data_IF_141739511384
#
_entry.id   IF_141739511384
#
_cell.length_a   1.000
_cell.length_b   1.000
_cell.length_c   1.000
_cell.angle_alpha   90.00
_cell.angle_beta   90.00
_cell.angle_gamma   90.00
#
_symmetry.space_group_name_H-M   'P 1'
#
loop_
_entity.id
_entity.type
_entity.pdbx_description
1 polymer ?
#
# COMPACT_ATOMS: atom_id res chain seq x y z
N UNK A 1 24.19 15.48 5.77
CA UNK A 1 23.67 14.95 7.14
C UNK A 1 23.99 13.57 8.01
N UNK A 2 25.48 13.90 8.21
CA UNK A 2 26.00 12.07 8.90
C UNK A 2 25.34 12.50 10.55
N UNK A 3 24.69 13.39 11.06
CA UNK A 3 23.84 13.17 12.50
C UNK A 3 22.64 12.81 12.81
N UNK A 4 22.09 12.53 11.76
CA UNK A 4 20.78 11.77 12.01
C UNK A 4 19.67 13.31 12.31
N UNK A 5 20.22 14.83 12.87
CA UNK A 5 19.59 15.66 12.68
C UNK A 5 18.52 16.21 11.42
N UNK A 6 17.58 15.36 11.15
CA UNK A 6 16.78 16.36 10.28
C UNK A 6 16.02 16.97 10.35
N UNK A 7 15.67 17.77 11.62
CA UNK A 7 14.99 18.42 11.79
C UNK A 7 15.82 20.11 11.63
N UNK A 8 16.97 20.07 12.24
CA UNK A 8 18.14 21.03 11.68
C UNK A 8 18.23 21.24 10.10
N UNK A 9 18.40 19.94 9.30
CA UNK A 9 18.47 19.80 7.84
C UNK A 9 17.07 20.60 7.40
N UNK A 10 15.56 20.37 7.82
CA UNK A 10 14.69 20.83 7.55
C UNK A 10 14.84 22.54 7.37
N UNK A 11 14.80 22.90 8.66
CA UNK A 11 15.31 24.54 8.89
C UNK A 11 15.74 25.45 7.70
N UNK A 12 17.18 24.56 7.19
CA UNK A 12 18.27 25.03 6.70
C UNK A 12 17.42 24.91 4.93
N UNK A 13 17.17 23.82 4.79
CA UNK A 13 16.90 23.87 3.51
C UNK A 13 15.56 24.46 2.77
N UNK A 14 14.56 24.73 3.91
CA UNK A 14 13.13 25.59 3.77
C UNK A 14 14.09 27.01 3.81
N UNK A 15 14.64 27.62 4.39
CA UNK A 15 15.15 28.67 4.40
C UNK A 15 16.50 28.96 2.29
N UNK A 16 16.66 27.62 2.06
CA UNK A 16 17.45 28.12 0.65
C UNK A 16 16.42 27.94 -0.40
N UNK A 17 15.26 27.01 -0.35
CA UNK A 17 13.88 27.22 -0.72
C UNK A 17 13.12 28.36 -0.94
N UNK A 18 13.21 29.15 0.08
CA UNK A 18 12.44 30.50 0.55
C UNK A 18 12.76 31.40 -0.09
N UNK A 19 14.33 31.72 0.18
CA UNK A 19 15.26 32.43 0.11
C UNK A 19 15.67 33.13 -1.29
N UNK A 20 15.48 31.82 -2.02
CA UNK A 20 16.17 31.32 -3.50
C UNK A 20 15.90 30.58 -4.31
N UNK A 21 14.55 30.97 -4.14
CA UNK A 21 13.70 29.49 -4.93
C UNK A 21 14.06 29.35 -6.36
N UNK A 22 14.83 30.02 -7.14
CA UNK A 22 15.49 30.17 -8.27
C UNK A 22 16.63 29.92 -8.45
N UNK A 23 17.23 29.31 -7.42
CA UNK A 23 18.43 29.52 -7.02
C UNK A 23 19.09 28.10 -7.60
N UNK A 24 20.30 28.49 -8.02
CA UNK A 24 21.60 27.20 -8.41
C UNK A 24 21.30 25.62 -7.56
N UNK A 25 20.97 25.83 -6.66
CA UNK A 25 21.05 25.04 -5.33
C UNK A 25 19.33 24.80 -5.07
N UNK A 26 18.02 25.47 -5.34
CA UNK A 26 16.60 25.24 -5.13
C UNK A 26 16.48 23.93 -5.35
N UNK A 27 16.49 23.58 -6.71
CA UNK A 27 16.22 22.26 -6.84
C UNK A 27 16.92 20.60 -6.39
N UNK A 28 18.36 21.17 -5.53
CA UNK A 28 18.43 20.27 -5.34
C UNK A 28 18.35 20.42 -3.55
N UNK A 29 17.90 21.59 -3.01
CA UNK A 29 16.83 21.67 -1.56
C UNK A 29 15.68 20.92 -1.55
N UNK A 30 14.82 21.22 -2.28
CA UNK A 30 13.49 20.66 -2.53
C UNK A 30 13.57 19.20 -2.32
N UNK A 31 14.74 18.59 -3.47
CA UNK A 31 14.82 17.13 -3.43
C UNK A 31 14.85 16.51 -2.33
N UNK A 32 16.20 17.24 -1.56
CA UNK A 32 16.38 16.53 -0.32
C UNK A 32 15.68 17.18 0.85
N UNK A 33 14.40 18.11 0.78
CA UNK A 33 13.54 18.56 1.91
C UNK A 33 12.65 16.60 1.55
N UNK A 34 12.50 16.26 0.51
CA UNK A 34 11.81 15.07 0.75
C UNK A 34 12.02 14.21 1.07
N UNK A 35 13.60 13.46 1.36
CA UNK A 35 13.99 12.74 2.10
C UNK A 35 14.19 13.13 3.64
N UNK A 36 14.90 14.57 3.85
CA UNK A 36 14.48 14.91 5.04
C UNK A 36 13.43 14.95 6.52
N UNK A 37 12.27 15.44 5.29
CA UNK A 37 10.60 15.41 6.12
C UNK A 37 10.33 13.82 6.72
N UNK A 38 10.42 12.78 5.24
CA UNK A 38 10.73 11.47 5.69
C UNK A 38 11.13 10.64 6.70
N UNK A 39 12.59 10.89 6.33
CA UNK A 39 13.42 10.79 7.92
C UNK A 39 13.00 10.83 9.21
N UNK A 40 12.70 12.59 9.10
CA UNK A 40 11.62 13.31 10.17
C UNK A 40 10.52 12.87 10.98
N UNK A 41 10.34 11.43 9.82
CA UNK A 41 8.30 11.20 10.39
C UNK A 41 7.72 11.75 9.94
N UNK A 42 7.68 13.26 9.31
CA UNK A 42 6.70 13.50 8.71
C UNK A 42 6.77 13.58 7.33
N UNK A 43 5.23 12.58 7.17
CA UNK A 43 5.07 11.70 6.02
C UNK A 43 4.23 12.24 5.10
N UNK A 44 3.72 13.17 5.51
CA UNK A 44 2.62 14.05 5.03
C UNK A 44 3.25 15.43 4.27
N UNK A 45 4.15 16.04 5.05
CA UNK A 45 4.93 16.60 4.65
C UNK A 45 6.09 16.52 3.46
N UNK A 46 6.80 15.12 3.61
CA UNK A 46 7.53 14.58 2.65
C UNK A 46 6.32 14.07 1.33
N UNK A 47 5.24 13.41 1.44
CA UNK A 47 4.29 13.43 0.04
C UNK A 47 4.31 15.11 -0.07
N UNK A 48 3.99 16.03 -0.03
CA UNK A 48 3.56 17.36 -0.21
C UNK A 48 4.58 18.24 -0.82
N UNK A 49 6.25 17.73 -0.38
CA UNK A 49 7.12 18.17 -0.90
C UNK A 49 7.81 17.34 -2.50
N UNK A 50 7.45 16.07 -2.22
CA UNK A 50 7.41 15.34 -3.71
C UNK A 50 6.39 15.52 -4.65
N UNK A 51 5.36 15.77 -4.31
CA UNK A 51 4.29 16.16 -5.27
C UNK A 51 4.62 17.77 -5.78
N UNK A 52 4.68 18.81 -4.72
CA UNK A 52 5.62 20.08 -5.36
C UNK A 52 6.76 20.19 -6.27
N UNK A 53 7.79 18.91 -6.34
CA UNK A 53 8.85 18.81 -6.85
C UNK A 53 8.65 18.46 -8.40
N UNK A 54 7.51 17.34 -8.40
CA UNK A 54 7.07 16.53 -9.43
C UNK A 54 6.52 17.58 -10.37
N UNK A 55 5.61 18.61 -9.60
CA UNK A 55 4.96 19.79 -10.76
C UNK A 55 6.03 20.73 -11.29
N UNK A 56 7.21 20.80 -10.16
CA UNK A 56 7.80 22.30 -10.65
C UNK A 56 9.20 21.41 -11.73
N UNK A 57 9.18 20.79 -11.37
CA UNK A 57 10.71 20.23 -12.11
C UNK A 57 10.16 18.38 -13.01
N UNK A 58 8.84 18.55 -13.78
CA UNK A 58 8.93 17.47 -14.76
C UNK A 58 9.71 16.68 -15.34
N UNK A 59 11.08 17.05 -15.73
CA UNK A 59 11.76 16.65 -16.50
C UNK A 59 13.08 16.84 -15.67
N UNK A 60 13.44 16.85 -14.56
CA UNK A 60 14.76 16.53 -13.62
C UNK A 60 15.00 15.62 -13.79
N UNK A 61 16.41 15.02 -13.94
CA UNK A 61 17.06 13.64 -13.85
C UNK A 61 16.13 12.61 -12.88
N UNK A 62 16.67 13.18 -11.08
CA UNK A 62 16.19 12.73 -10.29
C UNK A 62 14.22 12.52 -10.26
N UNK A 63 13.64 12.23 -11.36
CA UNK A 63 12.17 12.74 -11.21
C UNK A 63 11.65 11.42 -10.53
N UNK A 64 11.91 10.79 -10.80
CA UNK A 64 11.54 9.45 -10.44
C UNK A 64 11.94 8.95 -8.73
N UNK A 65 12.74 9.44 -7.77
CA UNK A 65 13.08 9.69 -7.12
C UNK A 65 11.95 10.52 -6.30
N UNK A 66 11.71 11.13 -6.80
CA UNK A 66 10.25 12.15 -6.19
C UNK A 66 8.86 11.43 -6.20
N UNK A 67 8.52 10.68 -7.30
CA UNK A 67 7.69 9.85 -7.15
C UNK A 67 7.69 8.65 -6.52
N UNK A 68 8.93 7.67 -6.57
CA UNK A 68 9.21 6.65 -5.02
C UNK A 68 8.75 7.04 -4.05
N UNK A 69 9.60 8.56 -3.77
CA UNK A 69 9.18 9.07 -2.26
C UNK A 69 7.71 9.34 -2.01
N UNK A 70 7.31 9.63 -2.93
CA UNK A 70 5.74 10.16 -3.20
C UNK A 70 4.75 8.64 -2.52
N UNK A 71 5.16 7.64 -3.13
CA UNK A 71 4.43 6.71 -2.81
C UNK A 71 5.03 6.27 -1.73
N UNK A 72 5.99 6.14 -0.81
CA UNK A 72 6.38 5.68 0.32
C UNK A 72 5.47 6.63 1.29
N UNK A 73 5.59 7.72 0.94
CA UNK A 73 5.37 8.58 1.96
C UNK A 73 3.62 8.46 2.09
N UNK A 74 3.25 8.13 1.30
CA UNK A 74 1.24 7.67 1.18
C UNK A 74 0.78 6.71 2.66
N UNK A 75 2.07 5.63 2.57
CA UNK A 75 1.96 4.57 3.79
C UNK A 75 3.22 4.52 4.05
N UNK A 76 3.19 4.60 5.62
CA UNK A 76 4.83 4.30 6.47
C UNK A 76 4.24 3.95 7.88
N UNK A 77 4.53 2.36 7.36
CA UNK A 77 4.20 1.26 8.76
C UNK A 77 4.88 1.08 9.54
N UNK A 78 6.66 1.36 9.74
CA UNK A 78 7.76 1.24 10.31
C UNK A 78 7.75 2.14 11.61
N UNK A 79 6.65 3.14 11.13
CA UNK A 79 6.62 3.84 12.09
C UNK A 79 6.10 3.75 13.69
N UNK A 80 4.51 3.37 13.59
CA UNK A 80 3.97 3.00 14.57
C UNK A 80 4.60 1.78 15.65
N UNK A 81 6.31 1.50 15.87
CA UNK A 81 6.53 1.22 17.20
C UNK A 81 5.97 0.75 17.94
N UNK A 82 4.31 1.64 18.39
CA UNK A 82 3.59 1.00 19.67
C UNK A 82 2.80 0.11 18.77
N UNK A 83 2.42 0.37 17.86
CA UNK A 83 1.82 -1.32 17.35
C UNK A 83 2.19 -3.09 17.42
N UNK A 84 3.95 -2.71 17.48
CA UNK A 84 4.74 -4.08 17.91
C UNK A 84 4.37 -4.31 19.13
N UNK A 85 3.79 -3.68 20.31
CA UNK A 85 3.42 -3.93 21.23
C UNK A 85 1.82 -4.73 21.78
N UNK A 86 0.66 -3.81 20.70
CA UNK A 86 -0.17 -4.00 21.16
C UNK A 86 -0.68 -5.68 19.87
N UNK A 87 -1.27 -6.44 20.18
CA UNK A 87 -1.67 -7.11 19.06
C UNK A 87 -2.87 -7.40 18.28
N UNK A 88 -3.09 -5.90 17.95
CA UNK A 88 -3.89 -5.48 16.90
C UNK A 88 -4.36 -5.80 15.93
N UNK A 89 -4.69 -6.57 15.64
CA UNK A 89 -4.53 -7.09 14.12
C UNK A 89 -4.99 -5.46 13.39
N UNK A 90 -4.17 -5.62 12.31
CA UNK A 90 -3.90 -4.42 11.48
C UNK A 90 -4.84 -3.98 10.31
N UNK A 91 -5.73 -5.30 9.97
CA UNK A 91 -6.74 -5.38 8.92
C UNK A 91 -7.77 -4.99 9.64
N UNK A 92 -8.46 -4.47 10.93
CA UNK A 92 -9.12 -3.49 11.33
C UNK A 92 -9.49 -2.23 11.10
N UNK A 93 -7.58 -1.46 10.90
CA UNK A 93 -7.58 -0.06 10.66
C UNK A 93 -8.16 0.67 9.21
N UNK A 94 -8.09 1.59 9.21
CA UNK A 94 -8.05 2.53 7.73
C UNK A 94 -6.68 2.12 7.19
N UNK A 95 -7.25 1.57 5.73
CA UNK A 95 -6.30 1.11 4.50
C UNK A 95 -6.13 1.98 3.37
N UNK A 96 -6.83 3.35 4.06
CA UNK A 96 -6.61 4.25 2.69
C UNK A 96 -5.38 4.62 2.68
N UNK A 97 -4.59 5.12 3.20
CA UNK A 97 -3.05 5.22 2.80
C UNK A 97 -2.59 4.25 2.14
N UNK A 98 -2.26 2.73 2.80
CA UNK A 98 -2.08 1.55 1.94
C UNK A 98 -2.51 2.07 0.29
N UNK A 99 -3.74 1.89 -0.02
CA UNK A 99 -4.46 2.10 -0.98
C UNK A 99 -3.50 3.29 -1.53
N UNK A 100 -3.66 4.22 -1.43
CA UNK A 100 -2.97 5.59 -1.68
C UNK A 100 -1.68 5.05 -2.66
N UNK A 101 -0.39 4.30 -1.28
CA UNK A 101 0.41 4.27 -1.37
C UNK A 101 0.81 2.90 -2.48
N UNK A 102 0.05 2.19 -2.43
CA UNK A 102 -0.48 1.35 -3.88
C UNK A 102 -0.48 1.07 -5.03
N UNK A 103 -1.64 2.47 -5.33
CA UNK A 103 -1.51 3.02 -6.32
C UNK A 103 -0.82 3.97 -7.34
N UNK A 104 0.15 5.12 -6.01
CA UNK A 104 1.20 5.64 -6.32
C UNK A 104 2.46 4.52 -6.60
N UNK A 105 2.85 3.82 -6.26
CA UNK A 105 4.17 3.02 -6.30
C UNK A 105 3.73 1.92 -7.62
N UNK A 106 2.48 1.85 -8.25
CA UNK A 106 2.73 1.33 -9.18
C UNK A 106 2.10 2.17 -10.32
N UNK A 107 1.91 3.42 -10.12
CA UNK A 107 2.51 4.42 -11.11
C UNK A 107 3.77 4.90 -11.36
N UNK A 108 4.60 4.80 -10.31
CA UNK A 108 5.73 5.19 -10.50
C UNK A 108 7.11 3.85 -11.30
N UNK A 109 6.53 2.68 -10.88
CA UNK A 109 7.05 1.04 -11.40
C UNK A 109 6.21 1.50 -13.08
N UNK A 110 5.00 2.21 -13.35
CA UNK A 110 4.67 1.85 -14.66
C UNK A 110 5.32 2.77 -15.93
N UNK A 111 5.50 4.03 -14.89
CA UNK A 111 6.50 5.26 -15.74
C UNK A 111 8.00 5.46 -15.73
N UNK A 112 8.37 4.75 -14.28
CA UNK A 112 10.19 4.66 -14.61
C UNK A 112 10.49 2.93 -14.12
N UNK A 113 10.37 1.87 -15.33
CA UNK A 113 10.79 0.79 -14.90
C UNK A 113 12.37 0.41 -14.75
N UNK A 114 12.76 1.49 -15.44
CA UNK A 114 14.61 1.38 -15.48
C UNK A 114 15.42 2.06 -13.90
N UNK A 115 13.92 2.43 -13.18
CA UNK A 115 14.69 3.47 -12.13
C UNK A 115 15.16 2.31 -10.94
N UNK A 116 16.12 2.36 -10.56
CA UNK A 116 16.84 1.74 -9.17
C UNK A 116 16.49 1.55 -8.23
N UNK A 117 15.06 2.09 -8.02
CA UNK A 117 14.14 1.71 -7.03
C UNK A 117 12.63 1.35 -7.15
N UNK A 118 12.86 0.28 -8.51
CA UNK A 118 11.56 -0.49 -9.21
C UNK A 118 11.53 -1.56 -8.45
N UNK A 119 13.00 -2.21 -8.09
CA UNK A 119 12.51 -3.23 -7.30
C UNK A 119 12.26 -3.29 -5.91
N UNK A 120 12.55 -2.38 -5.12
CA UNK A 120 11.85 -1.71 -3.50
C UNK A 120 10.52 -1.79 -3.28
N UNK A 121 10.12 -0.97 -5.10
CA UNK A 121 8.73 -0.50 -4.81
C UNK A 121 7.69 -1.76 -5.33
N UNK A 122 8.26 -2.66 -5.90
CA UNK A 122 7.40 -3.91 -6.16
C UNK A 122 7.53 -4.80 -4.72
N UNK A 123 8.42 -4.70 -3.91
CA UNK A 123 8.21 -5.68 -2.80
C UNK A 123 7.29 -4.86 -1.95
N UNK A 124 7.25 -3.09 -1.78
CA UNK A 124 6.11 -2.46 -1.28
C UNK A 124 4.89 -3.20 -1.78
N UNK A 125 4.81 -3.16 -2.81
CA UNK A 125 3.46 -3.60 -3.47
C UNK A 125 3.03 -4.47 -3.36
N UNK A 126 3.78 -5.62 -3.23
CA UNK A 126 2.84 -7.17 -2.35
C UNK A 126 2.58 -6.86 -1.52
N UNK A 127 3.46 -6.45 -0.24
CA UNK A 127 2.96 -5.89 1.23
C UNK A 127 1.75 -5.27 0.80
N UNK A 128 1.86 -4.17 0.18
CA UNK A 128 0.54 -3.45 0.86
C UNK A 128 -0.86 -4.00 -0.50
N UNK A 129 -0.37 -5.00 -0.99
CA UNK A 129 -1.36 -5.81 -1.63
C UNK A 129 -2.16 -6.67 -0.58
N UNK A 130 -1.44 -7.37 -0.19
CA UNK A 130 -1.58 -8.50 0.88
C UNK A 130 -2.86 -7.56 1.93
N UNK A 131 -2.07 -6.82 2.59
CA UNK A 131 -2.36 -6.03 3.52
C UNK A 131 -3.98 -5.64 3.44
N UNK A 132 -4.10 -4.73 2.21
CA UNK A 132 -5.42 -4.33 1.76
C UNK A 132 -6.18 -5.18 1.57
N UNK A 133 -6.07 -6.55 0.63
CA UNK A 133 -6.74 -8.09 1.01
C UNK A 133 -7.15 -8.36 2.28
N UNK A 134 -6.32 -8.83 3.10
CA UNK A 134 -6.87 -9.12 4.44
C UNK A 134 -7.68 -7.99 5.06
N UNK A 135 -7.59 -6.69 5.00
CA UNK A 135 -8.23 -5.96 5.45
C UNK A 135 -9.70 -5.78 4.95
N UNK A 136 -10.05 -6.55 3.63
CA UNK A 136 -11.02 -6.46 2.52
C UNK A 136 -11.85 -7.99 3.43
N UNK A 137 -11.17 -9.01 3.66
CA UNK A 137 -11.65 -9.97 4.26
C UNK A 137 -11.73 -10.30 5.43
N UNK A 138 -11.21 -9.67 6.59
CA UNK A 138 -11.56 -9.08 7.84
C UNK A 138 -12.91 -8.23 8.05
N UNK A 139 -13.44 -7.71 7.04
CA UNK A 139 -15.02 -7.12 6.95
C UNK A 139 -15.77 -8.14 6.38
N UNK A 140 -15.35 -8.86 5.95
CA UNK A 140 -16.08 -9.87 4.87
C UNK A 140 -16.57 -11.23 6.77
N UNK A 141 -15.43 -11.52 7.17
CA UNK A 141 -15.49 -12.67 8.27
C UNK A 141 -16.81 -11.84 9.29
N UNK A 142 -16.63 -10.41 9.56
CA UNK A 142 -17.09 -9.87 10.51
C UNK A 142 -18.80 -9.58 9.55
N UNK A 143 -18.79 -9.91 8.68
CA UNK A 143 -20.39 -10.01 8.06
C UNK A 143 -20.82 -11.60 8.03
N UNK A 144 -19.81 -12.03 8.06
CA UNK A 144 -20.45 -13.61 7.93
C UNK A 144 -20.92 -14.03 10.01
N UNK A 145 -20.01 -13.01 10.74
CA UNK A 145 -20.58 -13.16 12.00
C UNK A 145 -22.15 -13.01 12.43
N UNK A 146 -22.56 -12.15 11.32
CA UNK A 146 -23.97 -11.73 11.08
C UNK A 146 -24.88 -12.34 10.57
N UNK A 147 -24.18 -13.50 9.96
CA UNK A 147 -25.14 -13.62 8.69
C UNK A 147 -25.38 -12.99 7.84
N UNK A 148 -24.70 -12.20 7.25
CA UNK A 148 -25.16 -11.06 6.27
C UNK A 148 -24.29 -11.24 5.18
N UNK A 149 -24.28 -12.65 4.81
CA UNK A 149 -23.80 -13.58 3.16
C UNK A 149 -23.24 -13.06 1.84
N UNK A 150 -24.39 -11.95 1.74
CA UNK A 150 -24.34 -11.00 0.69
C UNK A 150 -23.37 -9.93 0.91
N UNK A 151 -22.99 -9.33 2.28
CA UNK A 151 -21.83 -8.65 2.39
C UNK A 151 -20.85 -9.10 2.30
N UNK A 152 -20.62 -10.85 2.84
CA UNK A 152 -19.37 -11.40 3.11
C UNK A 152 -19.01 -11.51 1.42
N UNK A 153 -19.85 -11.67 0.41
CA UNK A 153 -19.51 -12.32 -0.75
C UNK A 153 -19.53 -10.78 -1.64
N UNK A 154 -20.16 -9.71 -1.36
CA UNK A 154 -19.16 -8.28 -1.52
C UNK A 154 -17.85 -8.28 -1.75
N UNK A 155 -16.99 -8.10 -0.65
CA UNK A 155 -15.56 -8.08 -0.06
C UNK A 155 -15.08 -9.06 -0.63
N UNK A 156 -16.07 -10.25 -0.43
CA UNK A 156 -14.71 -11.71 -1.37
C UNK A 156 -14.30 -11.63 -2.68
N UNK A 157 -15.35 -10.94 -3.18
CA UNK A 157 -14.87 -11.18 -4.88
C UNK A 157 -14.49 -9.53 -5.12
N UNK A 158 -14.69 -8.46 -3.92
CA UNK A 158 -13.49 -7.33 -4.36
C UNK A 158 -12.20 -7.76 -4.30
N UNK A 159 -11.87 -8.89 -3.37
CA UNK A 159 -10.50 -9.53 -3.66
C UNK A 159 -9.88 -10.04 -4.59
N UNK A 160 -10.72 -10.76 -5.27
CA UNK A 160 -10.36 -11.69 -6.53
C UNK A 160 -10.78 -10.75 -7.67
N UNK A 161 -11.28 -10.39 -7.60
CA UNK A 161 -11.49 -9.28 -9.06
C UNK A 161 -10.70 -8.02 -8.99
N UNK A 162 -10.24 -7.62 -7.89
CA UNK A 162 -8.98 -5.97 -8.01
C UNK A 162 -7.84 -6.14 -7.24
N UNK A 163 -7.95 -7.45 -6.59
CA UNK A 163 -6.30 -7.31 -5.85
C UNK A 163 -6.45 -9.31 -6.19
N UNK A 164 -6.07 -9.11 -7.47
CA UNK A 164 -5.51 -10.62 -8.64
C UNK A 164 -3.68 -10.70 -7.61
N UNK A 165 -3.79 -11.81 -7.56
CA UNK A 165 -2.03 -12.68 -7.14
C UNK A 165 -2.38 -12.47 -5.40
N UNK A 166 -3.05 -11.91 -4.92
CA UNK A 166 -3.14 -11.90 -2.93
C UNK A 166 -3.16 -13.22 -2.57
N UNK A 167 -1.71 -13.11 -1.37
CA UNK A 167 -1.77 -14.54 -0.70
C UNK A 167 -3.36 -14.87 0.08
N UNK A 168 -3.66 -13.91 -0.21
CA UNK A 168 -5.80 -14.20 0.95
C UNK A 168 -6.25 -14.77 -0.32
N UNK A 169 -6.18 -14.82 -1.80
CA UNK A 169 -7.58 -15.35 -2.30
C UNK A 169 -7.42 -16.29 -2.01
N UNK A 170 -7.15 -17.40 -1.45
CA UNK A 170 -7.54 -19.21 -1.01
C UNK A 170 -8.59 -18.37 0.07
N UNK A 171 -8.32 -17.83 1.20
CA UNK A 171 -9.45 -16.91 2.13
C UNK A 171 -10.74 -16.83 1.46
N UNK A 172 -10.27 -15.47 0.44
CA UNK A 172 -11.77 -14.81 -0.51
C UNK A 172 -12.52 -16.42 -1.08
N UNK A 173 -11.58 -17.57 -1.40
CA UNK A 173 -12.76 -18.09 -2.21
C UNK A 173 -13.57 -18.86 -0.96
N UNK A 174 -12.49 -19.65 -0.37
CA UNK A 174 -13.26 -19.83 1.56
C UNK A 174 -14.76 -19.18 1.98
N UNK A 175 -14.75 -17.94 1.68
CA UNK A 175 -15.76 -17.07 1.83
C UNK A 175 -16.52 -17.36 1.02
N UNK A 176 -16.43 -17.24 -0.34
CA UNK A 176 -17.65 -17.22 -1.25
C UNK A 176 -18.40 -18.30 -0.97
N UNK A 177 -17.25 -19.52 -0.86
CA UNK A 177 -17.93 -21.08 -0.98
C UNK A 177 -18.87 -20.73 0.34
N UNK A 178 -18.45 -20.92 1.69
CA UNK A 178 -19.43 -20.70 2.44
C UNK A 178 -20.67 -19.82 2.27
N UNK A 179 -20.72 -18.29 1.62
CA UNK A 179 -22.29 -18.13 1.50
C UNK A 179 -22.21 -18.08 0.26
N UNK A 180 -22.08 -18.93 -0.70
CA UNK A 180 -23.22 -19.61 -1.65
C UNK A 180 -23.82 -20.60 -1.22
N UNK A 181 -23.44 -21.40 0.10
CA UNK A 181 -23.70 -22.37 0.29
C UNK A 181 -24.93 -22.07 1.23
N UNK A 182 -24.85 -21.15 1.96
CA UNK A 182 -25.74 -21.28 2.97
C UNK A 182 -27.13 -20.12 2.15
N UNK A 183 -26.75 -19.53 0.86
CA UNK A 183 -27.68 -18.70 -0.10
C UNK A 183 -28.52 -19.90 -0.73
N UNK A 184 -27.97 -20.87 -0.56
CA UNK A 184 -28.15 -22.05 -2.02
C UNK A 184 -28.06 -21.61 -3.48
N UNK A 185 -27.06 -20.81 -3.56
CA UNK A 185 -26.46 -20.35 -4.71
C UNK A 185 -25.62 -21.63 -5.56
N UNK A 186 -26.22 -22.41 -5.84
CA UNK A 186 -25.35 -23.78 -6.38
C UNK A 186 -24.53 -24.07 -7.54
N UNK A 187 -24.98 -23.15 -8.95
CA UNK A 187 -24.30 -22.95 -9.85
C UNK A 187 -22.39 -22.13 -9.28
N UNK A 188 -22.73 -20.98 -8.37
CA UNK A 188 -21.95 -20.20 -7.94
C UNK A 188 -21.00 -21.18 -7.18
N UNK A 189 -21.54 -21.91 -6.54
CA UNK A 189 -21.17 -22.66 -5.36
C UNK A 189 -20.24 -23.60 -6.11
N UNK A 190 -20.33 -24.29 -7.29
CA UNK A 190 -19.71 -25.37 -7.99
C UNK A 190 -18.35 -24.60 -8.81
N UNK A 191 -18.78 -23.41 -9.67
CA UNK A 191 -17.65 -22.83 -10.03
C UNK A 191 -16.64 -22.31 -9.07
N UNK A 192 -17.16 -22.01 -8.16
CA UNK A 192 -15.65 -21.84 -6.41
C UNK A 192 -15.35 -23.23 -5.87
N UNK A 193 -15.70 -24.35 -5.73
CA UNK A 193 -15.22 -25.26 -5.53
C UNK A 193 -14.50 -26.16 -6.53
N UNK A 194 -14.63 -25.62 -7.90
CA UNK A 194 -13.72 -25.97 -9.18
C UNK A 194 -12.80 -25.29 -9.04
N UNK A 195 -12.55 -23.91 -8.72
CA UNK A 195 -11.29 -23.20 -8.79
C UNK A 195 -10.72 -23.52 -7.63
N UNK A 196 -11.29 -23.68 -6.69
CA UNK A 196 -10.37 -24.34 -4.89
C UNK A 196 -9.91 -25.38 -5.55
N UNK A 197 -10.54 -26.76 -5.95
CA UNK A 197 -9.76 -28.19 -6.53
C UNK A 197 -8.90 -28.02 -7.22
N UNK A 198 -9.02 -27.02 -8.70
CA UNK A 198 -7.88 -27.08 -9.54
C UNK A 198 -6.62 -26.24 -8.79
N UNK A 199 -6.85 -24.83 -8.56
CA UNK A 199 -5.65 -24.38 -7.71
C UNK A 199 -4.89 -24.79 -6.49
N UNK A 200 -5.76 -25.31 -5.50
CA UNK A 200 -4.97 -25.25 -3.68
C UNK A 200 -5.89 -26.46 -3.50
N UNK A 201 -5.59 -27.56 -4.14
CA UNK A 201 -6.13 -29.26 -3.83
C UNK A 201 -4.67 -29.70 -2.65
N UNK A 202 -3.83 -28.98 -2.78
CA UNK A 202 -2.21 -29.05 -1.89
C UNK A 202 -2.76 -28.16 -0.25
N UNK A 203 -3.83 -27.10 -0.05
CA UNK A 203 -3.90 -26.63 1.07
C UNK A 203 -5.02 -27.24 1.81
N UNK A 204 -5.32 -28.14 1.54
CA UNK A 204 -6.76 -28.76 2.58
C UNK A 204 -6.40 -29.31 3.32
N UNK A 205 -4.85 -30.30 2.63
CA UNK A 205 -4.36 -31.36 3.77
C UNK A 205 -3.48 -30.90 5.10
N UNK A 206 -3.56 -29.43 5.02
CA UNK A 206 -2.68 -28.98 6.42
C UNK A 206 -2.96 -28.45 7.33
N UNK A 207 -4.49 -28.59 7.56
CA UNK A 207 -5.35 -27.90 8.32
C UNK A 207 -6.60 -29.16 9.74
N UNK A 208 -6.13 -30.24 9.38
CA UNK A 208 -6.15 -31.50 10.04
C UNK A 208 -5.26 -31.27 11.54
#
# INVERSE_FOLDING_TARGET
MSSGNYFGAIESLEAIDTRYPFGKYAEQAQIELIYAHFMNTETEAAHSAAEKFIRLHPRHPNIDYAYFMKGLSSYTRDRDLLIRFTDTDISNRDVSGAKASFAELTEFITRFPDSQYVSYAKQRNIYLRNLIAKSELSAADYYLTIDAHVGAIRRANYVIENIPNSSENYRALKILEESYEALGYTELLDDVRQVLSSNYSGKESNQT
#
